data_IF_497904957233
#
_entry.id   IF_497904957233
#
_cell.length_a   1.000
_cell.length_b   1.000
_cell.length_c   1.000
_cell.angle_alpha   90.00
_cell.angle_beta   90.00
_cell.angle_gamma   90.00
#
_symmetry.space_group_name_H-M   'P 1'
#
loop_
_entity.id
_entity.type
_entity.pdbx_description
1 polymer ?
#
# COMPACT_ATOMS: atom_id res chain seq x y z
N UNK A 1 49.83 3.34 11.16
CA UNK A 1 48.86 2.37 10.32
C UNK A 1 48.01 0.96 10.79
N UNK A 2 48.68 0.09 11.50
CA UNK A 2 48.31 -1.22 11.97
C UNK A 2 46.89 -1.02 12.83
N UNK A 3 46.80 0.32 13.86
CA UNK A 3 45.91 0.42 14.26
C UNK A 3 44.66 0.94 13.54
N UNK A 4 44.94 1.27 12.37
CA UNK A 4 43.49 1.83 11.47
C UNK A 4 42.63 0.47 10.88
N UNK A 5 44.33 -0.26 10.22
CA UNK A 5 43.34 -1.80 9.83
C UNK A 5 43.03 -2.29 11.20
N UNK A 6 43.41 -2.69 12.68
CA UNK A 6 42.46 -3.06 13.35
C UNK A 6 41.13 -2.49 13.67
N UNK A 7 40.70 -1.02 13.48
CA UNK A 7 39.49 -0.35 13.42
C UNK A 7 38.66 -1.21 12.07
N UNK A 8 39.77 -0.63 11.19
CA UNK A 8 38.33 -1.10 9.94
C UNK A 8 38.26 -2.73 9.93
N UNK A 9 38.85 -3.64 10.50
CA UNK A 9 38.53 -5.26 10.76
C UNK A 9 37.11 -5.18 11.45
N UNK A 10 37.72 -4.52 12.69
CA UNK A 10 36.53 -4.82 13.64
C UNK A 10 34.82 -3.60 13.01
N UNK A 11 35.33 -2.81 12.24
CA UNK A 11 34.21 -2.43 11.76
C UNK A 11 33.29 -3.50 10.92
N UNK A 12 34.42 -3.96 10.01
CA UNK A 12 33.49 -4.91 8.75
C UNK A 12 33.05 -5.73 10.05
N UNK A 13 33.53 -6.78 11.17
CA UNK A 13 32.97 -7.55 11.36
C UNK A 13 31.50 -7.15 12.07
N UNK A 14 31.46 -5.63 12.86
CA UNK A 14 30.39 -5.36 13.18
C UNK A 14 29.65 -5.41 12.21
N UNK A 15 29.63 -4.63 10.67
CA UNK A 15 28.69 -4.66 9.86
C UNK A 15 28.32 -6.02 9.48
N UNK A 16 29.18 -7.07 9.56
CA UNK A 16 28.94 -8.15 9.33
C UNK A 16 27.50 -8.73 9.87
N UNK A 17 28.21 -8.99 11.23
CA UNK A 17 26.69 -8.89 12.17
C UNK A 17 25.55 -8.13 12.04
N UNK A 18 25.86 -6.83 12.13
CA UNK A 18 24.57 -6.00 11.74
C UNK A 18 23.89 -6.59 10.64
N UNK A 19 24.16 -7.13 9.20
CA UNK A 19 23.51 -7.69 8.23
C UNK A 19 23.19 -8.95 8.56
N UNK A 20 23.82 -9.74 9.25
CA UNK A 20 23.08 -11.35 9.81
C UNK A 20 22.26 -10.83 10.20
N UNK A 21 22.45 -10.20 11.87
CA UNK A 21 20.59 -10.25 12.25
C UNK A 21 19.57 -9.45 11.92
N UNK A 22 20.06 -8.53 10.80
CA UNK A 22 18.68 -7.62 10.18
C UNK A 22 18.19 -8.53 8.72
N UNK A 23 19.50 -9.70 8.43
CA UNK A 23 18.70 -10.54 7.38
C UNK A 23 17.91 -11.84 8.48
N UNK A 24 18.12 -12.55 9.15
CA UNK A 24 17.55 -13.00 9.86
C UNK A 24 16.08 -12.70 10.86
N UNK A 25 16.44 -11.65 11.17
CA UNK A 25 14.68 -10.51 11.53
C UNK A 25 13.51 -10.61 10.26
N UNK A 26 14.77 -10.14 9.14
CA UNK A 26 13.57 -10.41 7.88
C UNK A 26 13.11 -11.35 7.43
N UNK A 27 13.94 -12.82 7.64
CA UNK A 27 13.84 -14.15 7.54
C UNK A 27 12.25 -14.50 8.42
N UNK A 28 12.22 -14.02 9.68
CA UNK A 28 11.64 -14.24 10.50
C UNK A 28 9.98 -13.73 10.44
N UNK A 29 10.11 -12.64 10.14
CA UNK A 29 9.27 -11.58 10.31
C UNK A 29 8.32 -11.92 9.15
N UNK A 30 9.11 -12.19 7.40
CA UNK A 30 8.68 -12.73 6.58
C UNK A 30 7.66 -14.01 6.49
N UNK A 31 8.51 -15.06 7.06
CA UNK A 31 7.55 -16.19 7.12
C UNK A 31 6.44 -16.29 8.34
N UNK A 32 7.00 -15.42 9.45
CA UNK A 32 5.41 -15.29 10.41
C UNK A 32 4.38 -14.55 9.82
N UNK A 33 4.60 -13.74 8.40
CA UNK A 33 3.65 -13.19 8.11
C UNK A 33 3.14 -13.84 6.73
N UNK A 34 3.64 -14.85 6.27
CA UNK A 34 3.47 -15.73 5.02
C UNK A 34 3.67 -14.74 3.78
N UNK A 35 4.80 -13.91 4.17
CA UNK A 35 4.81 -13.02 2.98
C UNK A 35 6.31 -13.86 1.87
N UNK A 36 5.10 -14.50 0.69
CA UNK A 36 5.53 -14.84 -0.28
C UNK A 36 6.06 -14.22 -1.74
N UNK A 37 5.64 -12.86 -1.30
CA UNK A 37 5.86 -11.68 -2.42
C UNK A 37 6.78 -10.52 -1.81
N UNK A 38 8.19 -10.24 -2.95
CA UNK A 38 8.59 -9.38 -2.30
C UNK A 38 8.22 -7.89 -2.18
N UNK A 39 8.82 -7.26 -0.91
CA UNK A 39 7.92 -6.22 -0.66
C UNK A 39 7.78 -4.82 -1.40
N UNK A 40 8.67 -5.05 -2.48
CA UNK A 40 8.29 -4.21 -3.63
C UNK A 40 7.31 -4.35 -4.82
N UNK A 41 6.95 -5.88 -4.80
CA UNK A 41 5.90 -6.22 -5.53
C UNK A 41 4.31 -6.11 -4.62
N UNK A 42 4.59 -5.81 -3.23
CA UNK A 42 3.46 -6.00 -2.62
C UNK A 42 3.04 -3.77 -2.42
N UNK A 43 3.90 -3.51 -2.34
CA UNK A 43 3.99 -1.83 -2.32
C UNK A 43 3.57 -1.19 -3.88
N UNK A 44 4.16 -2.12 -5.43
CA UNK A 44 3.42 -1.81 -5.92
C UNK A 44 1.99 -2.26 -6.37
N UNK A 45 1.56 -3.34 -5.82
CA UNK A 45 -0.18 -3.70 -6.08
C UNK A 45 -0.68 -2.93 -5.39
N UNK A 46 -0.16 -2.43 -3.92
CA UNK A 46 -1.10 -1.79 -3.44
C UNK A 46 -1.37 -0.25 -4.25
N UNK A 47 -0.24 0.66 -4.71
CA UNK A 47 -0.33 1.29 -5.10
C UNK A 47 -1.02 1.28 -6.54
N UNK A 48 -1.31 0.26 -7.05
CA UNK A 48 -2.19 0.22 -8.28
C UNK A 48 -3.21 -0.19 -7.86
N UNK A 49 -3.71 -0.82 -7.03
CA UNK A 49 -4.97 -1.01 -6.50
C UNK A 49 -5.60 0.33 -6.12
N UNK A 50 -4.96 1.18 -5.38
CA UNK A 50 -5.44 2.51 -5.01
C UNK A 50 -5.80 3.34 -6.09
N UNK A 51 -4.86 3.70 -7.34
CA UNK A 51 -4.64 4.12 -8.53
C UNK A 51 -6.38 3.47 -9.51
N UNK A 52 -6.10 2.65 -9.00
CA UNK A 52 -7.31 2.01 -10.15
C UNK A 52 -8.97 1.78 -9.27
N UNK A 53 -9.02 1.97 -7.91
CA UNK A 53 -10.45 2.55 -7.51
C UNK A 53 -10.31 3.97 -7.08
N UNK A 54 -9.18 4.81 -7.38
CA UNK A 54 -9.70 6.39 -7.55
C UNK A 54 -9.96 6.76 -8.86
N UNK A 55 -9.43 6.15 -9.94
CA UNK A 55 -10.00 6.05 -11.40
C UNK A 55 -11.28 5.27 -11.66
N UNK A 56 -11.93 4.34 -10.58
CA UNK A 56 -13.45 3.91 -10.96
C UNK A 56 -13.89 5.04 -10.53
N UNK A 57 -13.90 5.25 -8.97
CA UNK A 57 -14.41 6.06 -8.17
C UNK A 57 -14.85 7.38 -8.82
N UNK A 58 -13.93 7.92 -9.46
CA UNK A 58 -14.06 9.13 -10.25
C UNK A 58 -15.10 8.81 -11.53
N UNK A 59 -15.04 7.80 -12.73
CA UNK A 59 -15.64 7.10 -13.27
C UNK A 59 -16.96 7.27 -13.38
N UNK A 60 -17.22 6.42 -12.27
CA UNK A 60 -18.92 6.32 -11.65
C UNK A 60 -19.40 7.50 -11.00
N UNK A 61 -18.45 8.46 -10.42
CA UNK A 61 -19.39 9.91 -9.67
C UNK A 61 -19.88 10.69 -11.12
N UNK A 62 -18.82 10.66 -11.93
CA UNK A 62 -19.21 11.46 -13.34
C UNK A 62 -20.52 10.98 -13.57
N UNK A 63 -20.44 9.31 -14.06
CA UNK A 63 -21.94 9.16 -14.48
C UNK A 63 -22.79 9.24 -13.73
N UNK A 64 -22.77 8.70 -12.27
CA UNK A 64 -24.22 9.37 -11.44
C UNK A 64 -24.34 10.91 -11.34
N UNK A 65 -23.34 11.81 -11.56
CA UNK A 65 -23.39 12.69 -12.18
C UNK A 65 -24.66 13.11 -13.09
N UNK A 66 -23.96 12.78 -14.42
CA UNK A 66 -25.07 12.62 -15.76
C UNK A 66 -26.43 12.53 -15.40
N UNK A 67 -26.79 11.17 -14.95
CA UNK A 67 -28.20 10.58 -14.79
C UNK A 67 -28.70 11.68 -13.43
N UNK A 68 -28.10 12.26 -12.53
CA UNK A 68 -28.69 12.87 -11.95
C UNK A 68 -29.40 14.34 -12.48
N UNK A 69 -28.34 15.04 -13.62
CA UNK A 69 -28.60 16.04 -14.41
C UNK A 69 -29.78 15.63 -15.27
N UNK A 70 -30.07 14.27 -15.69
CA UNK A 70 -30.97 14.24 -16.50
C UNK A 70 -31.94 13.91 -15.95
N UNK A 71 -32.55 13.41 -15.14
CA UNK A 71 -33.38 12.96 -13.84
C UNK A 71 -33.70 14.30 -12.98
N UNK A 72 -33.45 15.45 -12.70
CA UNK A 72 -33.56 16.54 -12.15
C UNK A 72 -33.22 16.27 -10.34
N UNK A 73 -32.77 15.48 -10.66
CA UNK A 73 -32.57 15.14 -8.85
C UNK A 73 -30.87 14.87 -8.38
N UNK A 74 -30.71 14.64 -6.80
CA UNK A 74 -29.31 15.36 -6.68
C UNK A 74 -28.89 13.64 -6.43
N UNK A 75 -27.28 13.62 -6.90
CA UNK A 75 -26.67 12.51 -7.06
C UNK A 75 -26.67 11.12 -5.78
N UNK A 76 -27.17 11.64 -4.55
CA UNK A 76 -27.67 10.96 -2.97
C UNK A 76 -29.00 10.49 -3.76
N UNK A 77 -29.80 10.76 -4.64
CA UNK A 77 -31.20 9.99 -4.59
C UNK A 77 -30.69 8.90 -5.90
N UNK A 78 -29.86 8.98 -7.32
CA UNK A 78 -29.93 8.10 -7.46
C UNK A 78 -28.71 7.36 -7.27
N UNK A 79 -27.77 7.08 -5.78
CA UNK A 79 -27.18 6.52 -5.26
C UNK A 79 -28.05 5.43 -4.35
N UNK A 80 -29.05 5.83 -3.87
CA UNK A 80 -30.01 5.06 -2.97
C UNK A 80 -31.15 4.29 -4.01
N UNK A 81 -31.32 4.81 -4.87
CA UNK A 81 -31.75 4.20 -6.26
C UNK A 81 -31.23 2.89 -6.84
N UNK A 82 -29.71 3.10 -6.69
CA UNK A 82 -29.06 1.80 -6.90
C UNK A 82 -28.78 0.84 -5.79
N UNK A 83 -29.24 1.08 -4.95
CA UNK A 83 -28.98 0.59 -3.56
C UNK A 83 -27.54 0.56 -2.70
N UNK A 84 -26.77 1.56 -3.19
CA UNK A 84 -25.40 1.81 -2.61
C UNK A 84 -25.13 3.09 -1.78
N UNK A 85 -24.24 3.30 -0.97
CA UNK A 85 -23.91 4.44 0.04
C UNK A 85 -23.18 5.53 -0.91
N UNK A 86 -23.50 6.96 -0.73
CA UNK A 86 -22.54 7.68 -1.11
C UNK A 86 -21.00 7.85 -0.86
N UNK A 87 -20.96 7.50 0.88
CA UNK A 87 -19.78 7.48 1.74
C UNK A 87 -19.11 5.97 0.84
N UNK A 88 -18.02 6.48 1.22
CA UNK A 88 -16.77 5.31 1.15
C UNK A 88 -16.53 5.12 3.02
N UNK A 89 -17.48 4.07 3.27
CA UNK A 89 -17.07 3.34 4.98
C UNK A 89 -15.52 2.96 4.93
N UNK A 90 -14.69 4.29 4.95
CA UNK A 90 -13.55 4.09 5.46
C UNK A 90 -13.51 3.77 6.90
N UNK A 91 -12.85 2.88 7.52
CA UNK A 91 -12.68 2.48 8.82
C UNK A 91 -12.42 3.36 9.75
N UNK A 92 -13.70 3.64 10.40
CA UNK A 92 -13.48 4.51 11.53
C UNK A 92 -12.41 3.60 12.60
#
# INVERSE_FOLDING_TARGET
MEQQLERLKNEIKSLESQYDNLREDFSNLSAAQNLNQEANDVKKLHIRRLKNYNDLRDIGLRLTQLIADDKKCKMGEVFEEMGFSMLDEKYS
#
